data_IF_950666146174
#
_entry.id   IF_950666146174
#
_cell.length_a   1.000
_cell.length_b   1.000
_cell.length_c   1.000
_cell.angle_alpha   90.00
_cell.angle_beta   90.00
_cell.angle_gamma   90.00
#
_symmetry.space_group_name_H-M   'P 1'
#
loop_
_entity.id
_entity.type
_entity.pdbx_description
1 polymer ?
#
# COMPACT_ATOMS: atom_id res chain seq x y z
N UNK A 1 28.88 -7.82 -15.67
CA UNK A 1 28.55 -6.56 -16.67
C UNK A 1 27.46 -5.47 -15.86
N UNK A 2 28.01 -4.45 -15.47
CA UNK A 2 27.13 -3.49 -15.29
C UNK A 2 26.99 -2.96 -16.51
N UNK A 3 25.83 -2.98 -16.93
CA UNK A 3 25.07 -1.43 -18.29
C UNK A 3 25.29 -0.04 -17.11
N UNK A 4 25.55 0.68 -17.71
CA UNK A 4 25.18 2.06 -17.35
C UNK A 4 23.80 2.97 -17.11
N UNK A 5 23.40 3.24 -15.82
CA UNK A 5 21.75 3.65 -15.92
C UNK A 5 21.61 4.29 -16.72
N UNK A 6 21.11 4.35 -18.22
CA UNK A 6 20.43 5.45 -18.98
C UNK A 6 19.34 6.34 -18.06
N UNK A 7 20.08 7.60 -17.61
CA UNK A 7 19.13 8.45 -17.08
C UNK A 7 17.94 8.80 -18.32
N UNK A 8 16.69 7.98 -18.45
CA UNK A 8 15.84 8.11 -19.09
C UNK A 8 14.75 8.96 -18.32
N UNK A 9 14.81 9.76 -17.57
CA UNK A 9 13.80 10.65 -16.59
C UNK A 9 12.64 10.75 -16.84
N UNK A 10 12.60 10.77 -18.26
CA UNK A 10 11.34 11.36 -18.26
C UNK A 10 10.74 10.37 -19.42
N UNK A 11 11.21 9.17 -19.97
CA UNK A 11 11.16 8.33 -20.95
C UNK A 11 11.06 6.70 -20.14
N UNK A 12 10.26 5.79 -20.22
CA UNK A 12 10.38 4.85 -19.85
C UNK A 12 10.25 3.59 -20.67
N UNK A 13 10.85 2.21 -20.84
CA UNK A 13 10.44 1.37 -21.85
C UNK A 13 9.72 0.58 -20.83
N UNK A 14 9.05 -0.17 -21.52
CA UNK A 14 8.24 -1.54 -20.81
C UNK A 14 8.43 -2.15 -19.27
N UNK A 15 9.93 -2.24 -19.58
CA UNK A 15 10.89 -2.54 -18.25
C UNK A 15 10.50 -1.52 -16.73
N UNK A 16 11.10 -0.83 -17.49
CA UNK A 16 11.57 0.77 -16.66
C UNK A 16 10.15 0.51 -15.91
N UNK A 17 8.63 0.56 -16.26
CA UNK A 17 7.34 1.27 -16.12
C UNK A 17 6.79 -0.19 -15.24
N UNK A 18 7.42 -1.45 -15.43
CA UNK A 18 7.03 -2.41 -14.72
C UNK A 18 7.61 -2.10 -13.10
N UNK A 19 9.27 -1.57 -13.66
CA UNK A 19 10.11 -1.65 -12.21
C UNK A 19 9.22 -0.39 -11.48
N UNK A 20 8.67 0.82 -12.01
CA UNK A 20 8.21 1.89 -11.37
C UNK A 20 6.69 1.12 -10.48
N UNK A 21 6.01 0.82 -11.36
CA UNK A 21 4.86 0.17 -10.92
C UNK A 21 4.73 -0.88 -9.75
N UNK A 22 6.15 -1.46 -9.78
CA UNK A 22 6.30 -2.91 -8.86
C UNK A 22 5.46 -3.86 -9.58
N UNK A 23 5.50 -4.39 -10.74
CA UNK A 23 4.61 -5.39 -11.58
C UNK A 23 5.43 -5.93 -12.52
N UNK A 24 4.59 -7.05 -13.18
CA UNK A 24 5.48 -7.84 -14.04
C UNK A 24 5.12 -7.05 -15.04
N UNK A 25 6.30 -7.24 -15.90
CA UNK A 25 6.46 -6.96 -17.47
C UNK A 25 5.17 -6.97 -18.40
N UNK A 26 4.70 -8.38 -18.69
CA UNK A 26 3.35 -8.80 -18.82
C UNK A 26 2.10 -8.08 -19.03
N UNK A 27 2.25 -7.72 -16.94
CA UNK A 27 0.97 -7.09 -16.98
C UNK A 27 1.12 -5.71 -17.65
N UNK A 28 1.92 -4.80 -17.53
CA UNK A 28 2.53 -3.50 -18.43
C UNK A 28 2.02 -3.74 -19.65
N UNK A 29 2.53 -5.11 -20.47
CA UNK A 29 2.19 -4.98 -22.03
C UNK A 29 0.20 -5.13 -21.98
N UNK A 30 -0.22 -6.32 -21.16
CA UNK A 30 -1.70 -6.42 -20.93
C UNK A 30 -2.51 -4.48 -21.04
N UNK A 31 -1.97 -3.92 -20.08
CA UNK A 31 -2.68 -2.47 -20.15
C UNK A 31 -2.12 -1.91 -20.91
N UNK A 32 -1.06 -1.60 -22.11
CA UNK A 32 -0.53 -1.16 -22.99
C UNK A 32 -1.67 -1.71 -24.00
N UNK A 33 -2.17 -2.93 -24.44
CA UNK A 33 -3.02 -3.65 -25.27
C UNK A 33 -4.83 -3.07 -24.78
N UNK A 34 -4.82 -2.91 -23.69
CA UNK A 34 -6.13 -2.27 -23.13
C UNK A 34 -6.26 -0.99 -23.90
N UNK A 35 -5.38 -0.42 -24.28
CA UNK A 35 -5.31 1.27 -24.42
C UNK A 35 -5.56 1.69 -22.93
N UNK A 36 -5.25 0.75 -22.00
CA UNK A 36 -5.58 2.19 -20.79
C UNK A 36 -4.09 3.08 -20.33
N UNK A 37 -3.21 2.65 -20.66
CA UNK A 37 -1.35 3.44 -20.60
C UNK A 37 -1.10 3.85 -22.32
N UNK A 38 -0.86 5.05 -22.79
CA UNK A 38 -0.40 5.59 -23.71
C UNK A 38 1.34 5.17 -23.91
N UNK A 39 1.53 4.30 -25.08
CA UNK A 39 2.51 3.98 -25.55
C UNK A 39 3.34 4.07 -26.61
N UNK A 40 4.24 4.48 -27.47
CA UNK A 40 4.28 4.89 -28.34
C UNK A 40 5.78 3.84 -28.86
N UNK A 41 5.05 2.71 -29.96
CA UNK A 41 6.07 1.78 -31.02
C UNK A 41 6.49 1.97 -31.46
N UNK A 42 7.80 2.49 -31.08
CA UNK A 42 8.95 3.01 -32.47
C UNK A 42 9.76 1.96 -33.34
N UNK A 43 9.56 1.34 -32.92
CA UNK A 43 10.14 -0.10 -34.04
C UNK A 43 9.54 -1.49 -32.95
N UNK A 44 9.11 -2.77 -34.08
CA UNK A 44 8.87 -3.77 -33.80
C UNK A 44 8.89 -4.31 -32.05
N UNK A 45 10.54 -4.28 -31.52
CA UNK A 45 11.23 -5.08 -30.45
C UNK A 45 10.94 -3.18 -29.70
N UNK A 46 10.58 -2.07 -29.57
CA UNK A 46 11.06 -1.25 -28.75
C UNK A 46 9.74 -0.36 -28.80
N UNK A 47 9.33 -0.44 -27.33
CA UNK A 47 8.00 0.77 -26.79
C UNK A 47 8.60 1.12 -25.88
N UNK A 48 8.08 2.64 -26.33
CA UNK A 48 8.35 3.89 -25.37
C UNK A 48 7.00 4.35 -24.52
N UNK A 49 7.12 4.59 -23.34
CA UNK A 49 5.88 5.06 -22.55
C UNK A 49 6.43 6.56 -21.33
N UNK A 50 6.01 7.44 -21.63
CA UNK A 50 6.13 8.70 -20.71
C UNK A 50 5.92 8.22 -19.39
N UNK A 51 6.67 8.54 -18.51
CA UNK A 51 6.80 8.87 -17.11
C UNK A 51 5.61 9.39 -16.31
N UNK A 52 5.40 10.42 -16.94
CA UNK A 52 4.35 11.31 -16.45
C UNK A 52 3.03 10.73 -16.81
N UNK A 53 2.80 9.70 -17.61
CA UNK A 53 1.35 9.01 -18.00
C UNK A 53 1.42 7.55 -17.17
N UNK A 54 3.03 7.11 -16.95
CA UNK A 54 2.58 5.71 -16.05
C UNK A 54 2.08 6.22 -14.61
N UNK A 55 2.83 7.54 -14.11
CA UNK A 55 2.40 7.83 -12.82
C UNK A 55 0.96 8.62 -12.51
N UNK A 56 0.08 9.35 -13.87
CA UNK A 56 -1.12 9.23 -13.96
C UNK A 56 -1.64 8.41 -13.94
N UNK A 57 -1.57 7.45 -14.58
CA UNK A 57 -2.74 6.38 -14.54
C UNK A 57 -2.50 5.68 -13.10
N UNK A 58 -1.49 5.63 -12.34
CA UNK A 58 -1.11 4.63 -10.80
C UNK A 58 -2.01 6.06 -10.08
N UNK A 59 -2.01 7.32 -10.21
CA UNK A 59 -2.53 8.50 -9.23
C UNK A 59 -4.01 8.13 -9.48
N UNK A 60 -3.91 8.03 -10.68
CA UNK A 60 -5.81 7.86 -10.82
C UNK A 60 -6.51 6.72 -9.94
N UNK A 61 -5.89 5.22 -10.86
CA UNK A 61 -6.63 4.11 -10.08
C UNK A 61 -6.13 3.97 -8.69
N UNK A 62 -5.00 4.47 -7.96
CA UNK A 62 -4.99 4.18 -6.25
C UNK A 62 -6.12 5.53 -5.98
N UNK A 63 -6.86 6.57 -6.68
CA UNK A 63 -8.01 7.42 -6.45
C UNK A 63 -9.23 6.72 -6.30
N UNK A 64 -9.42 5.93 -7.38
CA UNK A 64 -10.43 5.10 -7.63
C UNK A 64 -10.99 3.50 -6.69
N UNK A 65 -9.67 3.29 -6.29
CA UNK A 65 -9.71 2.23 -5.74
C UNK A 65 -9.97 2.87 -3.99
N UNK A 66 -9.40 3.80 -3.99
CA UNK A 66 -9.25 4.52 -2.36
C UNK A 66 -10.84 5.05 -2.25
N UNK A 67 -11.31 5.53 -3.14
CA UNK A 67 -12.61 5.83 -2.93
C UNK A 67 -13.78 4.28 -2.99
N UNK A 68 -13.53 3.47 -3.60
CA UNK A 68 -13.69 1.85 -3.67
C UNK A 68 -13.92 1.81 -2.22
N UNK A 69 -12.75 1.56 -1.30
CA UNK A 69 -12.61 1.44 0.12
C UNK A 69 -13.35 2.34 0.68
N UNK A 70 -13.83 3.91 0.65
CA UNK A 70 -14.45 4.75 1.49
C UNK A 70 -16.11 4.16 1.25
N UNK A 71 -16.49 3.76 0.02
CA UNK A 71 -17.74 3.22 -0.05
C UNK A 71 -17.86 1.96 0.59
N UNK A 72 -16.97 1.22 0.98
CA UNK A 72 -17.39 -0.39 1.15
C UNK A 72 -17.41 0.09 2.61
N UNK A 73 -16.54 0.55 3.33
CA UNK A 73 -15.90 1.09 4.47
C UNK A 73 -17.60 1.91 4.78
N UNK A 74 -17.83 2.69 4.24
CA UNK A 74 -19.61 3.83 4.74
C UNK A 74 -20.24 2.37 4.87
N UNK A 75 -20.57 1.32 4.05
CA UNK A 75 -21.52 0.32 3.56
C UNK A 75 -21.39 -0.67 5.07
N UNK A 76 -20.18 -1.14 5.47
CA UNK A 76 -19.85 -1.96 7.02
C UNK A 76 -20.40 -0.80 8.10
N UNK A 77 -20.15 0.57 7.85
CA UNK A 77 -20.17 1.82 9.20
C UNK A 77 -21.62 2.05 9.63
N UNK A 78 -22.63 1.29 8.82
CA UNK A 78 -24.03 1.69 9.31
C UNK A 78 -24.60 0.55 9.59
N UNK A 79 -23.44 -0.61 9.94
CA UNK A 79 -24.13 -1.76 11.17
C UNK A 79 -24.72 -0.81 11.82
N UNK A 80 -25.50 -0.74 12.65
CA UNK A 80 -25.72 -0.46 13.91
C UNK A 80 -25.13 -1.07 14.98
N UNK A 81 -23.78 -1.15 15.23
CA UNK A 81 -23.60 -2.06 16.42
C UNK A 81 -24.65 -1.92 17.78
N UNK A 82 -25.38 -3.02 17.52
CA UNK A 82 -26.31 -3.45 18.50
C UNK A 82 -25.29 -3.10 20.15
N UNK A 83 -26.08 -2.11 20.88
CA UNK A 83 -25.71 -1.72 22.15
C UNK A 83 -24.70 -2.86 22.86
N UNK A 84 -23.37 -2.39 22.65
CA UNK A 84 -22.67 -3.64 23.22
C UNK A 84 -22.96 -3.28 24.97
N UNK A 85 -24.21 -4.52 25.12
CA UNK A 85 -24.74 -4.69 27.17
C UNK A 85 -23.23 -4.56 27.50
N UNK A 86 -22.74 -3.36 28.35
CA UNK A 86 -21.96 -3.02 29.22
C UNK A 86 -21.80 -4.13 30.28
N UNK A 87 -20.94 -4.80 29.85
CA UNK A 87 -20.56 -6.29 30.29
C UNK A 87 -19.68 -5.61 32.05
N UNK A 88 -20.92 -6.30 33.03
CA UNK A 88 -20.85 -5.78 34.20
C UNK A 88 -19.18 -5.82 34.79
N UNK A 89 -18.91 -4.62 35.54
CA UNK A 89 -17.38 -4.32 35.97
C UNK A 89 -17.03 -5.63 36.53
N UNK A 90 -16.00 -6.33 36.29
CA UNK A 90 -15.51 -7.08 37.26
C UNK A 90 -14.73 -6.53 38.16
N UNK A 91 -14.90 -7.22 39.43
CA UNK A 91 -14.10 -6.45 40.61
C UNK A 91 -12.52 -6.55 40.33
N UNK A 92 -11.81 -5.18 41.31
CA UNK A 92 -10.54 -5.00 40.37
C UNK A 92 -9.80 -6.25 41.43
N UNK A 93 -9.12 -6.96 41.00
CA UNK A 93 -7.87 -7.59 41.53
C UNK A 93 -7.29 -6.60 42.32
N UNK A 94 -7.01 -6.73 43.92
CA UNK A 94 -6.26 -6.36 44.61
C UNK A 94 -5.26 -7.10 44.35
N UNK A 95 -3.93 -6.29 43.73
CA UNK A 95 -2.57 -6.33 43.29
C UNK A 95 -1.87 -6.80 44.95
N UNK A 96 -1.05 -8.32 44.71
CA UNK A 96 -0.24 -8.59 45.95
C UNK A 96 0.76 -7.71 46.39
N UNK A 97 1.15 -7.54 47.38
CA UNK A 97 1.62 -6.69 48.61
C UNK A 97 2.52 -7.13 48.39
N UNK A 98 4.03 -6.46 48.09
CA UNK A 98 5.72 -6.37 47.61
C UNK A 98 5.92 -5.97 48.66
N UNK A 99 5.73 -5.82 49.83
CA UNK A 99 6.67 -5.24 50.97
C UNK A 99 7.65 -6.04 51.26
N UNK A 100 7.31 -7.49 51.37
CA UNK A 100 8.06 -8.53 51.61
C UNK A 100 9.14 -8.53 51.18
N UNK A 101 9.58 -8.07 50.38
CA UNK A 101 11.00 -8.15 49.00
C UNK A 101 11.37 -6.90 48.84
N UNK A 102 10.99 -5.91 49.87
CA UNK A 102 11.49 -4.44 50.02
C UNK A 102 12.55 -4.42 51.13
N UNK A 103 12.94 -5.26 51.48
CA UNK A 103 13.67 -5.93 53.01
C UNK A 103 14.82 -6.36 52.55
N UNK A 104 15.65 -6.63 51.37
CA UNK A 104 16.80 -6.75 51.23
C UNK A 104 17.38 -6.25 50.75
N UNK A 105 17.49 -5.16 50.69
CA UNK A 105 18.37 -3.71 49.82
C UNK A 105 19.15 -3.19 50.93
N UNK A 106 18.71 -3.22 51.88
CA UNK A 106 19.65 -2.98 53.10
C UNK A 106 20.35 -3.44 54.20
N UNK A 107 21.67 -3.47 53.74
CA UNK A 107 22.32 -3.95 54.26
C UNK A 107 23.88 -3.40 54.03
N UNK A 108 24.56 -2.79 54.99
CA UNK A 108 25.97 -1.72 54.93
C UNK A 108 27.16 -3.00 54.43
#
# INVERSE_FOLDING_TARGET
>A
MNRPAIDTTETLDVKGAAALMRCGVEAVEQIIDTGALPALQINQKRTVLLRVDVLAYIAQHAREQAEQRRKQQGAKGRSTAAPIKSRQARPRQVLPDLSRYESRCDRP
#
